data_IF_207049414647
#
_entry.id   IF_207049414647
#
_cell.length_a   1.000
_cell.length_b   1.000
_cell.length_c   1.000
_cell.angle_alpha   90.00
_cell.angle_beta   90.00
_cell.angle_gamma   90.00
#
_symmetry.space_group_name_H-M   'P 1'
#
loop_
_entity.id
_entity.type
_entity.pdbx_description
1 polymer ?
#
# COMPACT_ATOMS: atom_id res chain seq x y z
N UNK A 1 19.16 14.59 2.64
CA UNK A 1 18.37 14.02 3.65
C UNK A 1 16.74 14.30 3.10
N UNK A 2 16.39 13.78 2.78
CA UNK A 2 14.20 13.75 2.50
C UNK A 2 14.08 13.36 4.24
N UNK A 3 13.56 14.38 5.37
CA UNK A 3 12.89 13.63 5.97
C UNK A 3 11.77 12.46 5.95
N UNK A 4 11.82 11.31 6.45
CA UNK A 4 10.49 10.73 6.29
C UNK A 4 8.98 10.93 6.55
N UNK A 5 8.73 11.34 5.91
CA UNK A 5 7.37 12.53 5.53
C UNK A 5 6.27 10.80 6.47
N UNK A 6 5.38 10.97 7.16
CA UNK A 6 4.17 10.34 8.00
C UNK A 6 3.87 9.46 7.08
N UNK A 7 3.52 8.55 7.31
CA UNK A 7 2.48 7.02 7.07
C UNK A 7 1.25 7.80 7.60
N UNK A 8 0.35 7.99 6.32
CA UNK A 8 -1.42 8.84 6.76
C UNK A 8 -1.63 7.22 6.56
N UNK A 9 -3.09 6.93 7.16
CA UNK A 9 -3.66 5.77 6.54
C UNK A 9 -4.38 6.73 5.80
N UNK A 10 -4.41 5.95 4.46
CA UNK A 10 -5.35 6.63 2.79
C UNK A 10 -6.52 6.12 3.06
N UNK A 11 -7.37 6.29 3.49
CA UNK A 11 -9.08 5.84 3.12
C UNK A 11 -9.58 6.09 2.02
N UNK A 12 -9.40 4.84 0.98
CA UNK A 12 -10.21 5.43 -0.35
C UNK A 12 -12.03 4.81 -0.08
N UNK A 13 -12.32 5.57 0.12
CA UNK A 13 -13.95 5.69 0.23
C UNK A 13 -14.51 4.95 -0.83
N UNK A 14 -14.92 4.19 -1.44
CA UNK A 14 -14.82 3.28 -3.04
C UNK A 14 -16.19 4.33 -3.07
N UNK A 15 -16.45 5.10 -4.09
CA UNK A 15 -17.66 5.32 -4.75
C UNK A 15 -18.69 4.72 -4.79
N UNK A 16 -19.72 4.26 -4.26
CA UNK A 16 -21.59 3.66 -4.56
C UNK A 16 -21.51 4.05 -5.96
N UNK A 17 -21.15 3.09 -7.18
CA UNK A 17 -21.87 2.93 -8.52
C UNK A 17 -23.39 3.34 -8.74
N UNK A 18 -23.66 4.84 -9.27
CA UNK A 18 -24.68 5.07 -9.74
C UNK A 18 -25.82 5.37 -9.00
N UNK A 19 -26.43 6.42 -9.04
CA UNK A 19 -27.58 6.79 -8.68
C UNK A 19 -28.46 6.48 -9.25
N UNK A 20 -29.54 5.29 -8.58
CA UNK A 20 -30.99 5.27 -9.14
C UNK A 20 -31.91 6.19 -8.85
N UNK A 21 -32.41 6.86 -9.64
CA UNK A 21 -33.72 8.07 -8.96
C UNK A 21 -34.66 7.62 -8.22
N UNK A 22 -34.73 8.73 -7.02
CA UNK A 22 -35.77 8.25 -5.94
C UNK A 22 -37.01 8.05 -6.12
N UNK A 23 -37.82 6.98 -6.06
CA UNK A 23 -39.15 6.99 -6.35
C UNK A 23 -39.87 7.68 -4.77
N UNK A 24 -40.58 8.87 -5.06
CA UNK A 24 -41.24 9.57 -4.79
C UNK A 24 -42.25 8.88 -4.14
N UNK A 25 -42.36 8.47 -2.50
CA UNK A 25 -43.63 7.99 -1.87
C UNK A 25 -43.48 6.83 -1.46
N UNK A 26 -43.05 6.30 -0.18
CA UNK A 26 -43.21 5.10 -0.07
C UNK A 26 -43.49 4.92 1.40
N UNK A 27 -44.24 4.60 1.97
CA UNK A 27 -44.69 3.58 3.50
C UNK A 27 -43.62 4.23 5.17
N UNK A 28 -44.55 5.32 5.60
CA UNK A 28 -43.36 5.73 7.32
C UNK A 28 -43.21 4.18 8.00
N UNK A 29 -44.33 3.21 7.71
CA UNK A 29 -44.80 2.08 8.61
C UNK A 29 -43.27 1.03 8.05
N UNK A 30 -43.02 1.20 7.16
CA UNK A 30 -41.60 0.05 6.63
C UNK A 30 -40.46 0.33 7.28
N UNK A 31 -40.34 1.13 8.18
CA UNK A 31 -38.30 0.91 9.23
C UNK A 31 -38.80 -0.30 9.91
N UNK A 32 -38.08 -1.15 9.34
CA UNK A 32 -38.26 -2.65 9.61
C UNK A 32 -36.55 -2.62 9.97
N UNK A 33 -35.65 -2.46 11.00
CA UNK A 33 -34.50 -2.63 11.09
C UNK A 33 -33.76 -2.85 9.91
N UNK A 34 -33.50 -2.51 9.02
CA UNK A 34 -32.08 -2.67 8.10
C UNK A 34 -30.93 -2.49 8.77
N UNK A 35 -31.08 -2.77 10.17
CA UNK A 35 -29.48 -2.52 10.94
C UNK A 35 -28.74 -4.31 11.09
N UNK A 36 -28.58 -5.09 9.47
CA UNK A 36 -28.16 -5.95 9.37
C UNK A 36 -27.61 -6.88 7.83
N UNK A 37 -26.22 -6.75 7.84
CA UNK A 37 -25.53 -7.80 6.99
C UNK A 37 -24.88 -6.58 5.66
N UNK A 38 -24.14 -5.65 6.16
CA UNK A 38 -23.17 -5.19 5.57
C UNK A 38 -22.21 -4.64 6.24
N UNK A 39 -21.68 -4.38 7.04
CA UNK A 39 -20.05 -3.82 7.85
C UNK A 39 -19.09 -4.06 6.97
N UNK A 40 -19.30 -3.06 5.92
CA UNK A 40 -18.33 -2.71 4.73
C UNK A 40 -16.87 -2.94 5.84
N UNK A 41 -16.50 -4.25 5.37
CA UNK A 41 -14.75 -4.19 5.92
C UNK A 41 -14.34 -3.30 5.33
N UNK A 42 -14.28 -2.16 6.54
CA UNK A 42 -12.91 -0.95 6.21
C UNK A 42 -11.88 -1.82 6.11
N UNK A 43 -10.91 -1.76 5.07
CA UNK A 43 -9.57 -1.86 5.04
C UNK A 43 -8.56 -1.00 4.67
N UNK A 44 -7.86 -0.37 5.76
CA UNK A 44 -6.75 0.28 6.12
C UNK A 44 -5.15 -0.19 5.71
N UNK A 45 -5.28 0.67 4.56
CA UNK A 45 -4.07 0.36 4.33
C UNK A 45 -2.63 1.81 4.52
N UNK A 46 -1.53 0.83 4.83
CA UNK A 46 -0.65 1.96 4.96
C UNK A 46 0.31 2.08 3.82
N UNK A 47 0.28 3.51 3.54
CA UNK A 47 1.06 3.78 2.29
C UNK A 47 2.44 3.78 2.88
N UNK A 48 3.62 3.80 2.10
CA UNK A 48 4.93 4.08 2.89
C UNK A 48 5.44 4.71 1.47
N UNK A 49 6.15 5.88 1.49
CA UNK A 49 6.36 6.37 0.36
C UNK A 49 7.62 6.82 0.04
N UNK A 50 8.60 6.63 -0.77
CA UNK A 50 10.37 7.09 -0.84
C UNK A 50 10.36 7.76 -2.29
N UNK A 51 10.41 9.25 -2.12
CA UNK A 51 10.82 9.79 -2.87
C UNK A 51 12.32 10.10 -3.45
N UNK A 52 12.50 10.05 -5.13
CA UNK A 52 13.78 9.57 -5.22
C UNK A 52 14.04 10.37 -6.62
N UNK A 53 14.82 11.31 -6.45
CA UNK A 53 15.45 12.67 -7.97
C UNK A 53 16.56 11.66 -8.70
N UNK A 54 17.07 10.97 -8.18
CA UNK A 54 18.23 10.21 -9.23
C UNK A 54 17.81 8.52 -8.93
N UNK A 55 18.09 7.61 -10.08
CA UNK A 55 17.82 6.14 -9.98
C UNK A 55 18.76 5.83 -8.55
N UNK A 56 18.23 4.96 -8.00
CA UNK A 56 18.95 4.53 -7.02
C UNK A 56 18.50 2.74 -6.98
N UNK A 57 19.34 2.43 -6.64
CA UNK A 57 19.79 0.35 -7.20
C UNK A 57 19.02 -0.08 -5.98
N UNK A 58 19.46 0.17 -4.61
CA UNK A 58 18.96 -0.06 -3.65
C UNK A 58 17.71 0.16 -3.15
N UNK A 59 16.43 0.74 -3.83
CA UNK A 59 15.50 1.48 -3.01
C UNK A 59 14.38 0.23 -2.52
N UNK A 60 14.71 -0.93 -3.16
CA UNK A 60 13.98 -1.58 -2.44
C UNK A 60 14.44 -2.52 -1.41
N UNK A 61 15.89 -2.95 -1.21
CA UNK A 61 16.18 -2.88 0.49
C UNK A 61 16.38 -1.61 1.34
N UNK A 62 15.82 -0.17 1.23
CA UNK A 62 15.90 0.68 1.78
C UNK A 62 14.39 0.65 2.44
N UNK A 63 13.09 -0.01 1.18
CA UNK A 63 11.81 0.35 1.76
C UNK A 63 11.33 -0.82 2.39
N UNK A 64 12.10 -2.30 2.24
CA UNK A 64 12.52 -3.30 3.46
C UNK A 64 12.48 -2.76 4.31
N UNK A 65 13.60 -2.07 4.36
CA UNK A 65 14.00 -1.36 5.95
C UNK A 65 12.91 -0.85 6.52
N UNK A 66 12.55 0.12 5.98
CA UNK A 66 11.11 0.97 6.58
C UNK A 66 10.24 -0.07 6.72
N UNK A 67 9.76 -0.69 6.02
CA UNK A 67 8.31 -1.52 6.30
C UNK A 67 8.80 -2.38 8.11
N UNK A 68 10.08 -2.97 7.78
CA UNK A 68 10.13 -3.64 9.56
C UNK A 68 10.80 -2.79 10.46
N UNK A 69 11.08 -1.60 10.15
CA UNK A 69 11.03 -0.49 11.34
C UNK A 69 9.87 -0.03 11.75
N UNK A 70 8.91 -0.07 10.79
CA UNK A 70 7.56 0.18 10.77
C UNK A 70 6.41 -0.41 11.80
N UNK A 71 6.95 -1.96 11.44
CA UNK A 71 6.20 -3.76 11.98
C UNK A 71 6.18 -3.38 13.61
N UNK A 72 7.81 -3.13 13.69
CA UNK A 72 8.21 -2.99 14.71
C UNK A 72 7.60 -1.91 16.08
N UNK A 73 7.80 -0.13 14.86
CA UNK A 73 6.91 0.17 16.13
C UNK A 73 5.18 0.28 16.11
N UNK A 74 4.82 -0.39 15.22
CA UNK A 74 3.71 -0.72 15.45
C UNK A 74 3.38 -1.53 16.58
N UNK A 75 4.30 -2.81 16.51
CA UNK A 75 4.12 -3.92 17.80
C UNK A 75 4.10 -3.67 19.11
N UNK A 76 4.80 -2.25 18.98
CA UNK A 76 5.19 -1.41 20.64
C UNK A 76 4.11 -0.30 21.14
N UNK A 77 3.34 -0.27 19.82
CA UNK A 77 2.28 0.57 20.41
C UNK A 77 1.10 -0.30 20.44
N UNK A 78 0.76 -1.61 19.71
CA UNK A 78 -0.20 -2.25 20.03
C UNK A 78 0.25 -3.99 20.45
N UNK A 79 0.64 -4.22 21.42
CA UNK A 79 0.68 -5.09 22.04
C UNK A 79 0.00 -6.11 21.93
N UNK A 80 -1.11 -5.72 22.10
CA UNK A 80 -2.14 -7.16 22.05
C UNK A 80 -2.17 -7.29 20.18
N UNK A 81 -1.77 -6.74 19.43
CA UNK A 81 -2.12 -7.02 17.46
C UNK A 81 -0.93 -8.16 17.55
N UNK A 82 -2.14 -9.12 16.73
CA UNK A 82 -1.33 -10.37 16.45
C UNK A 82 -0.86 -10.32 14.86
N UNK A 83 -1.27 -9.30 14.29
CA UNK A 83 -0.58 -9.18 12.94
C UNK A 83 -0.42 -7.88 12.46
N UNK A 84 0.86 -7.51 11.95
CA UNK A 84 0.82 -6.24 11.08
C UNK A 84 -0.28 -5.27 10.15
N UNK A 85 -0.75 -4.14 10.19
CA UNK A 85 -0.97 -3.81 8.55
C UNK A 85 -0.80 -4.11 8.00
N UNK A 86 -1.37 -3.98 6.31
CA UNK A 86 -0.87 -3.83 5.51
C UNK A 86 -0.08 -2.97 4.54
N UNK A 87 1.56 -2.83 4.24
CA UNK A 87 2.12 -1.54 3.89
C UNK A 87 2.11 -1.28 2.02
N UNK A 88 1.37 -0.95 2.00
CA UNK A 88 1.81 -0.53 0.49
C UNK A 88 3.20 0.38 0.09
N UNK A 89 3.92 -0.14 -0.35
CA UNK A 89 5.35 0.45 -0.75
C UNK A 89 5.22 1.63 -2.40
N UNK A 90 5.05 2.60 -2.36
CA UNK A 90 5.54 3.59 -3.49
C UNK A 90 6.50 4.20 -3.67
N UNK A 91 7.46 3.92 -4.53
CA UNK A 91 8.48 5.05 -5.03
C UNK A 91 8.08 6.13 -5.96
N UNK A 92 8.42 7.62 -5.52
CA UNK A 92 8.22 8.67 -6.02
C UNK A 92 8.83 9.14 -6.85
N UNK A 93 9.40 8.84 -8.40
CA UNK A 93 9.79 9.85 -9.30
C UNK A 93 10.45 10.42 -10.09
N UNK A 94 11.13 11.60 -9.87
CA UNK A 94 11.08 13.01 -10.01
C UNK A 94 12.70 12.89 -10.52
N UNK A 95 13.33 12.21 -11.16
CA UNK A 95 14.46 12.85 -11.69
C UNK A 95 15.02 13.00 -13.60
N UNK A 96 15.93 13.02 -14.03
CA UNK A 96 16.04 13.59 -15.41
C UNK A 96 16.37 12.30 -16.16
N UNK A 97 16.94 11.28 -15.52
CA UNK A 97 17.58 10.03 -15.94
C UNK A 97 16.02 8.88 -16.22
N UNK A 98 16.52 8.21 -17.02
CA UNK A 98 15.38 6.77 -17.09
C UNK A 98 15.48 6.01 -15.95
N UNK A 99 14.14 5.43 -15.06
CA UNK A 99 14.68 4.89 -14.18
C UNK A 99 14.82 3.50 -15.03
N UNK A 100 15.82 2.49 -14.44
CA UNK A 100 16.33 0.90 -14.87
C UNK A 100 16.45 0.09 -13.44
N UNK A 101 16.00 0.67 -12.53
CA UNK A 101 15.73 0.34 -11.50
C UNK A 101 14.76 -1.25 -11.02
N UNK A 102 15.30 -2.51 -10.40
CA UNK A 102 14.57 -3.07 -10.13
C UNK A 102 13.13 -3.09 -9.37
N UNK A 103 12.12 -3.40 -9.72
CA UNK A 103 10.65 -3.36 -8.91
C UNK A 103 10.13 -4.36 -8.76
N UNK A 104 10.86 -5.84 -8.90
CA UNK A 104 10.85 -6.95 -7.72
C UNK A 104 12.35 -7.23 -7.11
N UNK A 105 12.01 -6.99 -6.08
CA UNK A 105 12.82 -7.46 -4.72
C UNK A 105 13.82 -8.85 -5.04
N UNK A 106 13.46 -10.06 -5.61
CA UNK A 106 14.29 -11.29 -6.18
C UNK A 106 15.25 -10.54 -7.37
N UNK A 107 15.29 -9.51 -7.66
CA UNK A 107 16.06 -8.98 -8.49
C UNK A 107 17.55 -8.60 -8.15
N UNK A 108 17.02 -8.23 -6.72
CA UNK A 108 18.52 -8.26 -5.88
C UNK A 108 19.09 -8.99 -5.15
N UNK A 109 18.30 -10.51 -5.33
CA UNK A 109 18.84 -11.66 -4.48
C UNK A 109 20.08 -12.33 -5.76
N UNK A 110 21.46 -12.91 -5.47
CA UNK A 110 22.71 -13.50 -6.51
C UNK A 110 21.31 -14.80 -6.41
N UNK A 111 21.57 -14.90 -7.85
CA UNK A 111 20.85 -16.26 -8.68
C UNK A 111 20.17 -17.09 -7.36
N UNK A 112 18.59 -17.02 -7.77
CA UNK A 112 18.16 -17.86 -6.35
C UNK A 112 17.34 -19.35 -7.08
N UNK A 113 17.83 -19.70 -6.47
CA UNK A 113 17.58 -21.15 -7.12
C UNK A 113 15.74 -21.81 -7.29
N UNK A 114 14.97 -21.97 -8.35
CA UNK A 114 13.51 -22.28 -7.87
C UNK A 114 12.97 -22.66 -6.57
N UNK A 115 13.96 -23.57 -5.86
CA UNK A 115 13.85 -24.61 -4.71
C UNK A 115 13.80 -23.20 -3.49
N UNK A 116 14.12 -22.23 -3.51
CA UNK A 116 14.50 -21.46 -2.34
C UNK A 116 13.74 -20.17 -2.87
N UNK A 117 12.82 -20.18 -3.85
CA UNK A 117 12.07 -18.70 -4.62
C UNK A 117 10.46 -18.44 -3.01
N UNK A 118 10.14 -19.49 -2.58
CA UNK A 118 8.98 -19.88 -1.34
C UNK A 118 9.41 -19.48 -0.21
N UNK A 119 11.03 -19.43 0.19
CA UNK A 119 11.20 -19.67 1.38
C UNK A 119 11.88 -17.55 1.49
N UNK A 120 12.02 -17.24 0.51
CA UNK A 120 12.56 -15.76 0.35
C UNK A 120 11.94 -14.43 0.14
N UNK A 121 12.11 -13.43 1.09
CA UNK A 121 11.23 -11.97 0.83
C UNK A 121 10.95 -12.16 -0.81
N UNK A 122 10.01 -11.96 -0.70
CA UNK A 122 9.46 -11.67 -2.27
C UNK A 122 7.91 -10.35 -2.12
N UNK A 123 8.59 -9.55 -3.07
CA UNK A 123 7.36 -8.18 -3.39
C UNK A 123 7.66 -7.10 -4.95
N UNK A 124 6.75 -6.81 -4.66
CA UNK A 124 6.76 -5.74 -5.79
C UNK A 124 6.65 -4.28 -5.61
N UNK A 125 7.62 -3.48 -5.89
CA UNK A 125 7.28 -2.32 -5.61
C UNK A 125 6.45 -1.20 -6.67
N UNK A 126 5.52 -0.68 -6.87
CA UNK A 126 5.14 0.64 -7.27
C UNK A 126 5.89 1.83 -7.31
N UNK A 127 6.02 1.83 -8.84
CA UNK A 127 6.77 3.22 -9.15
C UNK A 127 5.59 4.60 -9.99
N UNK A 128 5.72 5.57 -9.18
CA UNK A 128 5.26 6.76 -10.16
C UNK A 128 6.38 7.79 -10.41
N UNK A 129 6.05 8.27 -11.64
CA UNK A 129 6.83 8.93 -12.43
C UNK A 129 6.14 10.19 -13.17
N UNK A 130 6.43 11.73 -13.07
CA UNK A 130 6.31 12.35 -13.49
C UNK A 130 6.42 12.29 -15.34
N UNK A 131 7.02 11.04 -15.52
CA UNK A 131 6.92 11.12 -16.87
C UNK A 131 5.93 9.82 -17.44
N UNK A 132 5.48 9.06 -16.29
CA UNK A 132 4.42 8.03 -16.73
C UNK A 132 4.42 6.89 -15.62
N UNK A 133 3.64 6.06 -15.74
CA UNK A 133 3.87 4.87 -14.99
C UNK A 133 4.76 4.05 -15.45
N UNK A 134 6.16 3.34 -14.67
CA UNK A 134 6.59 2.42 -14.99
C UNK A 134 6.14 1.13 -13.80
N UNK A 135 6.02 0.06 -14.29
CA UNK A 135 6.08 -1.24 -13.77
C UNK A 135 6.83 -2.20 -13.89
#
# INVERSE_FOLDING_TARGET
MCPIRLIQPYLSRVPDEADPAVPEQADPAAAVDLEDAAATLALHVYILFEHKSHPDYWVLLQLLRYIALQGDAYRKQHPEAKTLPPVYPLVLYHGQSRWRMPSDFHALIRPLPEALKPNTVQWHSTMLSSKGLVG
#
